data_IF_444353384663
#
_entry.id   IF_444353384663
#
_cell.length_a   1.000
_cell.length_b   1.000
_cell.length_c   1.000
_cell.angle_alpha   90.00
_cell.angle_beta   90.00
_cell.angle_gamma   90.00
#
_symmetry.space_group_name_H-M   'P 1'
#
loop_
_entity.id
_entity.type
_entity.pdbx_description
1 polymer ?
#
# COMPACT_ATOMS: atom_id res chain seq x y z
N UNK A 1 15.87 -5.64 -14.07
CA UNK A 1 15.09 -6.26 -12.60
C UNK A 1 16.33 -5.58 -12.18
N UNK A 2 15.77 -5.73 -10.48
CA UNK A 2 16.93 -5.21 -9.16
C UNK A 2 17.91 -6.14 -9.26
N UNK A 3 18.89 -5.96 -8.41
CA UNK A 3 20.11 -6.96 -7.81
C UNK A 3 20.41 -7.24 -6.17
N UNK A 4 20.79 -7.86 -5.63
CA UNK A 4 21.47 -7.83 -4.53
C UNK A 4 22.14 -6.71 -4.17
N UNK A 5 21.91 -5.44 -3.08
CA UNK A 5 22.50 -4.81 -3.18
C UNK A 5 22.31 -3.16 -3.75
N UNK A 6 21.30 -3.09 -4.39
CA UNK A 6 20.66 -2.39 -5.36
C UNK A 6 19.37 -1.87 -4.02
N UNK A 7 19.72 -0.26 -3.72
CA UNK A 7 18.89 0.45 -3.30
C UNK A 7 17.11 0.60 -3.61
N UNK A 8 16.56 0.56 -3.35
CA UNK A 8 15.10 0.36 -3.80
C UNK A 8 14.49 1.81 -3.30
N UNK A 9 13.30 2.56 -3.88
CA UNK A 9 12.86 3.47 -3.60
C UNK A 9 11.13 3.14 -3.43
N UNK A 10 10.45 2.57 -2.84
CA UNK A 10 8.91 2.31 -3.36
C UNK A 10 8.06 3.83 -2.75
N UNK A 11 7.00 4.01 -3.74
CA UNK A 11 6.29 5.17 -3.42
C UNK A 11 4.81 4.28 -3.32
N UNK A 12 3.82 4.53 -2.29
CA UNK A 12 2.53 4.11 -1.93
C UNK A 12 1.81 5.41 -1.91
N UNK A 13 0.23 4.98 -2.76
CA UNK A 13 -0.71 5.54 -2.14
C UNK A 13 -2.10 4.80 -2.13
N UNK A 14 -3.09 5.32 -1.25
CA UNK A 14 -4.51 4.82 -1.34
C UNK A 14 -5.21 5.11 -2.60
N UNK A 15 -5.83 4.28 -3.41
CA UNK A 15 -6.76 3.95 -4.63
C UNK A 15 -8.25 4.44 -3.90
N UNK A 16 -8.80 3.49 -4.60
CA UNK A 16 -10.44 3.76 -4.27
C UNK A 16 -10.70 3.07 -3.04
N UNK A 17 -11.61 3.49 -2.08
CA UNK A 17 -11.84 2.86 -0.87
C UNK A 17 -13.32 2.18 -1.14
N UNK A 18 -13.68 0.89 -1.07
CA UNK A 18 -15.25 1.09 -0.23
C UNK A 18 -15.67 0.97 1.46
N UNK A 19 -16.81 0.12 1.32
CA UNK A 19 -16.96 -0.17 2.98
C UNK A 19 -16.75 -1.05 3.44
N UNK A 20 -15.44 -1.78 3.05
CA UNK A 20 -14.94 -2.68 4.15
C UNK A 20 -13.55 -2.66 2.97
N UNK A 21 -13.17 -2.76 1.99
CA UNK A 21 -11.74 -2.85 1.33
C UNK A 21 -11.28 -1.38 0.94
N UNK A 22 -9.97 -1.31 0.79
CA UNK A 22 -9.20 -0.48 -0.28
C UNK A 22 -7.96 -1.01 -1.05
N UNK A 23 -7.55 0.11 -2.07
CA UNK A 23 -6.56 -0.19 -2.89
C UNK A 23 -5.31 0.33 -2.40
N UNK A 24 -4.52 -0.11 -2.37
CA UNK A 24 -3.39 0.23 -1.93
C UNK A 24 -2.19 0.17 -3.29
N UNK A 25 -1.18 1.27 -4.34
CA UNK A 25 -0.55 1.42 -5.01
C UNK A 25 0.29 1.27 -4.52
N UNK A 26 1.74 0.72 -5.26
CA UNK A 26 3.13 1.12 -5.39
C UNK A 26 3.57 0.86 -6.18
N UNK A 27 4.65 1.83 -6.33
CA UNK A 27 5.14 2.15 -7.55
C UNK A 27 7.29 1.69 -6.83
N UNK A 28 7.46 0.66 -7.69
CA UNK A 28 9.04 0.23 -6.91
C UNK A 28 9.99 0.81 -7.99
N UNK A 29 10.51 1.52 -7.95
CA UNK A 29 12.22 2.12 -8.49
C UNK A 29 13.53 1.94 -8.07
N UNK A 30 14.53 1.21 -9.02
CA UNK A 30 15.54 1.49 -8.43
C UNK A 30 16.27 2.86 -8.10
N UNK A 31 16.73 3.18 -7.04
CA UNK A 31 17.20 4.43 -6.72
C UNK A 31 18.13 5.30 -7.47
N UNK A 32 19.18 4.72 -7.88
CA UNK A 32 20.52 5.35 -8.56
C UNK A 32 20.17 5.71 -10.04
N UNK A 33 19.21 5.09 -10.67
CA UNK A 33 18.43 5.72 -12.41
C UNK A 33 17.15 6.58 -11.88
N UNK A 34 16.13 5.63 -11.04
CA UNK A 34 14.87 6.37 -11.28
C UNK A 34 14.13 4.99 -12.03
N UNK A 35 14.70 3.89 -12.67
CA UNK A 35 14.22 2.94 -13.52
C UNK A 35 13.09 2.24 -12.82
N UNK A 36 12.20 2.34 -13.29
CA UNK A 36 10.75 1.65 -12.99
C UNK A 36 11.12 0.17 -12.87
N UNK A 37 11.01 -0.78 -12.06
CA UNK A 37 10.91 -1.86 -12.37
C UNK A 37 10.00 -2.76 -11.96
N UNK A 38 8.35 -2.53 -11.39
CA UNK A 38 7.45 -2.63 -11.30
C UNK A 38 6.55 -1.93 -10.67
N UNK A 39 4.90 -2.01 -10.60
CA UNK A 39 4.20 -1.59 -10.25
C UNK A 39 2.94 -2.68 -9.19
N UNK A 40 2.34 -2.42 -8.80
CA UNK A 40 1.36 -3.22 -7.53
C UNK A 40 0.11 -2.37 -7.23
N UNK A 41 -0.74 -3.20 -7.64
CA UNK A 41 -2.21 -2.75 -6.78
C UNK A 41 -3.03 -4.16 -6.02
N UNK A 42 -3.17 -3.77 -4.24
CA UNK A 42 -3.04 -4.56 -3.75
C UNK A 42 -4.66 -4.60 -2.69
N UNK A 43 -5.33 -5.40 -2.81
CA UNK A 43 -6.61 -5.12 -2.03
C UNK A 43 -6.06 -5.25 -0.82
N UNK A 44 -6.78 -4.27 0.07
CA UNK A 44 -7.08 -4.27 1.47
C UNK A 44 -8.21 -4.67 2.46
N UNK A 45 -8.30 -5.02 3.29
CA UNK A 45 -9.05 -5.46 4.03
C UNK A 45 -9.26 -5.69 5.68
N UNK A 46 -9.46 -4.36 6.41
CA UNK A 46 -9.05 -4.43 7.97
C UNK A 46 -9.73 -5.66 8.29
N UNK A 47 -9.19 -6.52 9.00
CA UNK A 47 -9.87 -7.41 10.05
C UNK A 47 -9.64 -7.26 11.64
N UNK A 48 -10.64 -7.30 12.78
CA UNK A 48 -10.58 -7.23 13.90
C UNK A 48 -9.68 -8.54 14.38
N UNK A 49 -8.26 -7.82 15.07
CA UNK A 49 -7.65 -8.76 15.68
C UNK A 49 -7.94 -9.98 16.44
N UNK A 50 -9.07 -9.69 16.97
CA UNK A 50 -9.48 -10.79 18.38
C UNK A 50 -10.80 -11.65 17.69
N UNK A 51 -11.37 -11.44 16.20
CA UNK A 51 -12.35 -12.43 16.20
C UNK A 51 -12.11 -12.80 14.26
N UNK A 52 -11.10 -11.88 14.26
CA UNK A 52 -10.85 -12.29 12.48
C UNK A 52 -11.60 -11.68 11.19
N UNK A 53 -12.65 -11.47 11.90
CA UNK A 53 -13.61 -10.45 10.60
C UNK A 53 -13.29 -9.30 10.01
N UNK A 54 -13.80 -8.97 9.02
CA UNK A 54 -13.74 -7.82 8.93
C UNK A 54 -14.24 -6.55 9.32
N UNK A 55 -13.43 -5.64 9.18
CA UNK A 55 -14.12 -4.25 9.94
C UNK A 55 -13.93 -3.13 9.01
N UNK A 56 -14.17 -2.13 9.22
CA UNK A 56 -13.95 -0.37 8.57
C UNK A 56 -12.89 0.28 9.08
N UNK A 57 -12.23 0.24 7.88
CA UNK A 57 -10.94 1.16 8.49
C UNK A 57 -11.03 2.11 10.04
N UNK A 58 -10.17 2.13 11.08
CA UNK A 58 -10.95 3.08 12.25
C UNK A 58 -10.40 5.28 11.45
N UNK A 59 -11.51 5.70 12.24
CA UNK A 59 -11.33 7.00 11.30
C UNK A 59 -9.73 7.51 11.63
N UNK A 60 -8.95 7.47 12.94
CA UNK A 60 -7.86 8.15 13.52
C UNK A 60 -6.93 7.69 11.92
N UNK A 61 -6.68 6.34 11.56
CA UNK A 61 -6.59 5.75 10.66
C UNK A 61 -6.68 6.39 9.41
N UNK A 62 -7.86 7.25 9.05
CA UNK A 62 -8.00 7.48 7.97
C UNK A 62 -7.61 8.86 8.04
N UNK A 63 -7.60 9.54 9.39
CA UNK A 63 -6.87 10.95 9.57
C UNK A 63 -5.53 10.84 9.07
N UNK A 64 -4.86 9.75 9.32
CA UNK A 64 -3.34 10.25 9.24
C UNK A 64 -2.85 9.93 7.65
N UNK A 65 -3.97 9.14 7.23
CA UNK A 65 -3.20 8.45 6.31
C UNK A 65 -4.12 8.53 4.74
N UNK A 66 -5.56 9.74 4.50
CA UNK A 66 -6.16 9.59 3.41
C UNK A 66 -6.19 10.97 3.23
N UNK A 67 -5.41 12.03 3.68
CA UNK A 67 -5.40 13.18 3.26
C UNK A 67 -4.38 13.79 2.60
#
# INVERSE_FOLDING_TARGET
PAQAGDNITLRTWVGKATRLTFERFTEIRRSSDGQLLSTARTLWCPTNGQTGRPMRVPAEVREQFST
#
